data_IF_025922517646
#
_entry.id   IF_025922517646
#
_cell.length_a   1.000
_cell.length_b   1.000
_cell.length_c   1.000
_cell.angle_alpha   90.00
_cell.angle_beta   90.00
_cell.angle_gamma   90.00
#
_symmetry.space_group_name_H-M   'P 1'
#
loop_
_entity.id
_entity.type
_entity.pdbx_description
1 polymer ?
2 polymer ?
3 non-polymer ?
4 non-polymer ?
5 water ?
#
loop_
_entity_poly.entity_id
_entity_poly.type
_entity_poly.pdbx_seq_one_letter_code
_entity_poly.pdbx_strand_id
2 'polydeoxyribonucleotide' '(DT)(DC)(DA)(DA)(DG)(DG)(DG)(DT)(DC)(DC)(DT)(DA)(DG)(DG)(DA)(DC)(DC)(DC)(DT)' ?
#
# COMPACT_ATOMS: atom_id res chain seq x y z
N UNK A 26 14.32 -19.53 12.13
CA UNK A 26 12.87 -19.58 11.98
C UNK A 26 12.23 -18.24 12.27
N UNK A 27 12.81 -17.49 13.21
CA UNK A 27 12.26 -16.21 13.60
C UNK A 27 12.70 -15.13 12.62
N UNK A 28 11.76 -14.30 12.21
CA UNK A 28 11.99 -13.31 11.15
C UNK A 28 12.01 -11.91 11.73
N UNK A 29 12.78 -11.03 11.09
CA UNK A 29 12.77 -9.61 11.38
C UNK A 29 12.29 -8.90 10.12
N UNK A 30 11.07 -8.37 10.15
CA UNK A 30 10.42 -7.76 9.01
C UNK A 30 10.30 -6.27 9.29
N UNK A 31 10.49 -5.44 8.26
CA UNK A 31 10.20 -4.02 8.35
C UNK A 31 9.09 -3.68 7.37
N UNK A 32 8.21 -2.77 7.78
CA UNK A 32 7.17 -2.20 6.95
C UNK A 32 7.41 -0.70 6.87
N UNK A 33 7.42 -0.16 5.65
CA UNK A 33 7.76 1.24 5.41
C UNK A 33 6.54 1.91 4.81
N UNK A 34 6.12 3.02 5.39
CA UNK A 34 4.86 3.69 5.03
C UNK A 34 5.13 5.18 4.91
N UNK A 35 5.04 5.71 3.70
CA UNK A 35 5.37 7.11 3.48
C UNK A 35 4.28 8.02 4.02
N UNK A 36 4.68 9.21 4.46
CA UNK A 36 3.76 10.19 4.99
C UNK A 36 3.00 10.89 3.86
N UNK A 37 1.68 10.99 4.01
CA UNK A 37 0.79 11.67 3.07
C UNK A 37 1.39 11.67 1.67
N UNK A 38 1.51 10.47 1.08
CA UNK A 38 2.41 10.26 -0.04
C UNK A 38 2.18 11.26 -1.17
N UNK A 39 1.00 11.22 -1.80
CA UNK A 39 0.74 12.11 -2.93
C UNK A 39 1.01 13.56 -2.54
N UNK A 40 0.44 14.00 -1.41
CA UNK A 40 0.65 15.37 -0.95
C UNK A 40 2.14 15.66 -0.80
N UNK A 41 2.88 14.73 -0.20
CA UNK A 41 4.30 14.93 0.00
C UNK A 41 5.02 15.08 -1.33
N UNK A 42 4.64 14.28 -2.34
CA UNK A 42 5.23 14.44 -3.66
C UNK A 42 4.96 15.82 -4.21
N UNK A 43 3.73 16.32 -4.05
CA UNK A 43 3.40 17.64 -4.56
C UNK A 43 4.17 18.73 -3.84
N UNK A 44 4.24 18.65 -2.50
CA UNK A 44 4.95 19.67 -1.74
C UNK A 44 6.42 19.75 -2.13
N UNK A 45 7.01 18.64 -2.54
CA UNK A 45 8.41 18.65 -2.94
C UNK A 45 8.58 19.44 -4.24
N UNK A 46 7.68 19.25 -5.19
CA UNK A 46 7.85 19.84 -6.51
C UNK A 46 7.50 21.31 -6.55
N UNK A 47 6.59 21.77 -5.68
CA UNK A 47 6.24 23.18 -5.52
C UNK A 47 6.42 23.53 -4.05
N UNK A 48 7.66 23.82 -3.63
CA UNK A 48 7.94 24.07 -2.20
C UNK A 48 7.09 25.14 -1.54
N UNK A 49 6.37 25.93 -2.32
CA UNK A 49 5.49 26.94 -1.73
C UNK A 49 4.22 26.33 -1.15
N UNK A 50 4.02 25.02 -1.28
CA UNK A 50 2.91 24.34 -0.65
C UNK A 50 3.24 23.80 0.73
N UNK A 51 4.52 23.74 1.11
CA UNK A 51 4.85 23.49 2.50
C UNK A 51 4.18 24.53 3.38
N UNK A 52 3.91 24.17 4.62
CA UNK A 52 3.35 25.10 5.60
C UNK A 52 1.93 25.53 5.25
N UNK A 53 1.52 25.37 3.98
CA UNK A 53 0.16 25.66 3.54
C UNK A 53 -0.65 24.38 3.52
N UNK A 54 -1.90 24.40 4.02
CA UNK A 54 -2.69 23.16 4.02
C UNK A 54 -2.95 22.71 2.59
N UNK A 55 -2.49 21.51 2.27
CA UNK A 55 -2.51 21.01 0.90
C UNK A 55 -3.38 19.77 0.82
N UNK A 56 -4.27 19.76 -0.16
CA UNK A 56 -5.07 18.58 -0.48
C UNK A 56 -4.82 18.20 -1.93
N UNK A 57 -4.76 16.89 -2.18
CA UNK A 57 -4.60 16.38 -3.53
C UNK A 57 -5.95 15.87 -4.01
N UNK A 58 -6.40 16.36 -5.15
CA UNK A 58 -7.77 16.21 -5.60
C UNK A 58 -7.86 15.19 -6.73
N UNK A 59 -8.93 14.41 -6.71
CA UNK A 59 -9.24 13.46 -7.78
C UNK A 59 -10.76 13.51 -7.97
N UNK A 60 -11.20 14.16 -9.04
CA UNK A 60 -12.64 14.37 -9.28
C UNK A 60 -13.20 15.11 -8.08
N UNK A 61 -14.26 14.61 -7.44
CA UNK A 61 -14.92 15.26 -6.32
C UNK A 61 -14.24 14.98 -4.99
N UNK A 62 -13.08 14.30 -5.01
CA UNK A 62 -12.55 13.63 -3.84
C UNK A 62 -11.17 14.17 -3.49
N UNK A 63 -10.99 14.52 -2.23
CA UNK A 63 -9.68 14.89 -1.69
C UNK A 63 -9.05 13.59 -1.21
N UNK A 64 -8.21 12.98 -2.05
CA UNK A 64 -7.76 11.62 -1.74
C UNK A 64 -6.76 11.62 -0.60
N UNK A 65 -5.91 12.65 -0.50
CA UNK A 65 -5.08 12.82 0.67
C UNK A 65 -4.74 14.29 0.83
N UNK A 66 -4.13 14.62 1.97
CA UNK A 66 -3.75 15.98 2.29
C UNK A 66 -2.55 15.94 3.22
N UNK A 67 -1.78 17.03 3.25
CA UNK A 67 -0.65 17.11 4.14
C UNK A 67 -1.12 17.37 5.57
N UNK A 68 -0.17 17.43 6.50
CA UNK A 68 -0.53 17.46 7.91
C UNK A 68 -1.01 18.85 8.35
N UNK A 69 -0.56 19.90 7.67
CA UNK A 69 -1.19 21.21 7.83
C UNK A 69 -2.70 21.08 7.72
N UNK A 70 -3.17 20.53 6.59
CA UNK A 70 -4.60 20.43 6.34
C UNK A 70 -5.28 19.42 7.25
N UNK A 71 -4.54 18.43 7.75
CA UNK A 71 -5.15 17.45 8.65
C UNK A 71 -5.50 18.08 10.00
N UNK A 72 -4.60 18.92 10.53
CA UNK A 72 -4.91 19.64 11.76
C UNK A 72 -6.22 20.41 11.63
N UNK A 73 -6.41 21.10 10.49
CA UNK A 73 -7.58 21.91 10.19
C UNK A 73 -8.87 21.10 9.97
N UNK A 74 -8.87 19.78 10.15
CA UNK A 74 -10.08 18.99 9.98
C UNK A 74 -10.18 18.26 8.66
N UNK A 75 -9.31 18.57 7.69
CA UNK A 75 -9.35 17.86 6.42
C UNK A 75 -8.92 16.41 6.65
N UNK A 76 -9.56 15.49 5.93
CA UNK A 76 -9.30 14.07 6.07
C UNK A 76 -9.35 13.42 4.70
N UNK A 77 -8.85 12.20 4.64
CA UNK A 77 -8.66 11.51 3.37
C UNK A 77 -9.98 10.97 2.85
N UNK A 78 -10.16 11.07 1.53
CA UNK A 78 -11.34 10.55 0.85
C UNK A 78 -12.59 11.38 1.21
N UNK A 79 -12.39 12.68 1.38
CA UNK A 79 -13.44 13.61 1.75
C UNK A 79 -13.81 14.45 0.54
N UNK A 80 -15.13 14.62 0.33
CA UNK A 80 -15.60 15.43 -0.79
C UNK A 80 -14.92 16.79 -0.76
N UNK A 81 -14.57 17.29 -1.94
CA UNK A 81 -13.95 18.61 -2.02
C UNK A 81 -14.88 19.67 -1.46
N UNK A 82 -16.19 19.39 -1.40
CA UNK A 82 -17.15 20.26 -0.73
C UNK A 82 -16.84 20.32 0.76
N UNK A 83 -17.04 19.21 1.47
CA UNK A 83 -16.83 19.17 2.90
C UNK A 83 -15.45 19.73 3.29
N UNK A 84 -14.45 19.53 2.42
CA UNK A 84 -13.08 19.86 2.80
C UNK A 84 -12.85 21.37 2.78
N UNK A 85 -13.26 22.05 1.71
CA UNK A 85 -13.06 23.49 1.63
C UNK A 85 -14.01 24.28 2.50
N UNK A 86 -14.94 23.61 3.18
CA UNK A 86 -15.70 24.25 4.25
C UNK A 86 -14.89 24.25 5.54
N UNK A 87 -14.30 23.10 5.88
CA UNK A 87 -13.45 23.02 7.05
C UNK A 87 -12.15 23.82 6.90
N UNK A 88 -11.75 24.12 5.66
CA UNK A 88 -10.48 24.80 5.41
C UNK A 88 -10.57 25.57 4.10
N UNK A 89 -11.43 26.63 4.06
CA UNK A 89 -11.49 27.43 2.82
C UNK A 89 -10.15 27.88 2.23
N UNK A 90 -9.10 28.03 3.03
CA UNK A 90 -7.79 28.33 2.46
C UNK A 90 -7.06 27.08 1.96
N UNK A 91 -7.76 25.95 1.93
CA UNK A 91 -7.15 24.71 1.47
C UNK A 91 -6.69 24.84 0.02
N UNK A 92 -5.41 24.64 -0.22
CA UNK A 92 -4.88 24.57 -1.58
C UNK A 92 -5.11 23.16 -2.11
N UNK A 93 -5.60 23.07 -3.35
CA UNK A 93 -5.87 21.79 -3.98
C UNK A 93 -5.09 21.70 -5.28
N UNK A 94 -4.35 20.61 -5.45
CA UNK A 94 -3.72 20.27 -6.71
C UNK A 94 -4.33 18.96 -7.19
N UNK A 95 -4.29 18.75 -8.50
CA UNK A 95 -4.94 17.61 -9.12
C UNK A 95 -3.96 16.45 -9.19
N UNK A 96 -4.36 15.30 -8.62
CA UNK A 96 -3.52 14.12 -8.64
C UNK A 96 -4.14 12.95 -9.38
N UNK A 97 -4.92 13.24 -10.42
CA UNK A 97 -5.54 12.16 -11.18
C UNK A 97 -4.51 11.40 -12.01
N UNK A 98 -3.55 12.11 -12.58
CA UNK A 98 -2.46 11.48 -13.32
C UNK A 98 -1.44 10.98 -12.31
N UNK A 99 -1.43 9.67 -12.08
CA UNK A 99 -0.56 9.05 -11.08
C UNK A 99 0.89 9.00 -11.49
N UNK A 100 1.23 9.45 -12.71
CA UNK A 100 2.56 9.21 -13.25
C UNK A 100 3.66 9.55 -12.26
N UNK A 101 3.63 10.75 -11.68
CA UNK A 101 4.73 11.17 -10.83
C UNK A 101 4.73 10.41 -9.51
N UNK A 102 3.56 10.15 -8.94
CA UNK A 102 3.49 9.32 -7.74
C UNK A 102 4.02 7.93 -8.03
N UNK A 103 3.63 7.35 -9.16
CA UNK A 103 4.12 6.02 -9.54
C UNK A 103 5.63 6.01 -9.65
N UNK A 104 6.21 7.07 -10.21
CA UNK A 104 7.65 7.06 -10.45
C UNK A 104 8.43 7.21 -9.14
N UNK A 105 7.97 8.06 -8.23
CA UNK A 105 8.60 8.12 -6.92
C UNK A 105 8.44 6.80 -6.18
N UNK A 106 7.26 6.18 -6.29
CA UNK A 106 7.02 4.92 -5.61
C UNK A 106 8.11 3.90 -5.94
N UNK A 107 8.51 3.83 -7.20
CA UNK A 107 9.51 2.85 -7.61
C UNK A 107 10.91 3.29 -7.23
N UNK A 108 11.18 4.60 -7.18
CA UNK A 108 12.44 5.05 -6.62
C UNK A 108 12.59 4.61 -5.16
N UNK A 109 11.48 4.55 -4.43
CA UNK A 109 11.53 4.09 -3.04
C UNK A 109 11.82 2.60 -2.99
N UNK A 110 11.04 1.80 -3.72
CA UNK A 110 11.25 0.36 -3.70
C UNK A 110 12.66 0.01 -4.16
N UNK A 111 13.16 0.69 -5.19
CA UNK A 111 14.51 0.43 -5.66
C UNK A 111 15.54 0.76 -4.60
N UNK A 112 15.35 1.88 -3.89
CA UNK A 112 16.28 2.23 -2.82
C UNK A 112 16.28 1.15 -1.73
N UNK A 113 15.09 0.67 -1.35
CA UNK A 113 15.02 -0.37 -0.35
C UNK A 113 15.63 -1.68 -0.86
N UNK A 114 15.45 -1.96 -2.16
CA UNK A 114 16.02 -3.18 -2.72
C UNK A 114 17.53 -3.23 -2.57
N UNK A 115 18.19 -2.08 -2.43
CA UNK A 115 19.63 -2.06 -2.18
C UNK A 115 19.95 -2.67 -0.82
N UNK A 116 19.16 -2.35 0.20
CA UNK A 116 19.37 -2.93 1.52
C UNK A 116 19.26 -4.44 1.48
N UNK A 117 18.12 -4.95 1.03
CA UNK A 117 17.93 -6.37 0.79
C UNK A 117 17.09 -6.50 -0.47
N UNK A 118 17.40 -7.47 -1.33
CA UNK A 118 16.75 -7.50 -2.65
C UNK A 118 15.29 -7.88 -2.63
N UNK A 119 14.81 -8.55 -1.57
CA UNK A 119 13.45 -9.07 -1.54
C UNK A 119 12.59 -8.02 -0.85
N UNK A 120 11.96 -7.17 -1.67
CA UNK A 120 11.08 -6.11 -1.20
C UNK A 120 9.69 -6.35 -1.79
N UNK A 121 8.68 -6.29 -0.93
CA UNK A 121 7.30 -6.48 -1.34
C UNK A 121 6.58 -5.13 -1.29
N UNK A 122 6.02 -4.73 -2.42
CA UNK A 122 5.23 -3.52 -2.49
C UNK A 122 3.79 -3.80 -2.08
N UNK A 123 3.17 -2.79 -1.46
CA UNK A 123 1.74 -2.81 -1.18
C UNK A 123 1.21 -1.42 -1.54
N UNK A 124 0.45 -1.35 -2.63
CA UNK A 124 0.10 -0.03 -3.13
C UNK A 124 1.36 0.73 -3.51
N UNK A 125 1.20 2.05 -3.66
CA UNK A 125 2.28 2.88 -4.15
C UNK A 125 3.23 3.36 -3.07
N UNK A 126 2.83 3.33 -1.79
CA UNK A 126 3.62 3.99 -0.75
C UNK A 126 4.00 3.08 0.41
N UNK A 127 3.83 1.76 0.28
CA UNK A 127 4.21 0.84 1.33
C UNK A 127 5.11 -0.27 0.78
N UNK A 128 6.12 -0.64 1.57
CA UNK A 128 7.04 -1.71 1.22
C UNK A 128 7.34 -2.56 2.44
N UNK A 129 7.43 -3.87 2.22
CA UNK A 129 7.94 -4.81 3.22
C UNK A 129 9.32 -5.26 2.80
N UNK A 130 10.20 -5.43 3.79
CA UNK A 130 11.53 -6.00 3.58
C UNK A 130 11.80 -7.01 4.70
N UNK A 131 12.26 -8.20 4.32
CA UNK A 131 12.71 -9.21 5.27
C UNK A 131 14.17 -8.92 5.61
N UNK A 132 14.40 -8.40 6.81
CA UNK A 132 15.73 -8.04 7.27
C UNK A 132 16.44 -9.16 8.00
N UNK A 133 15.84 -10.37 8.02
CA UNK A 133 16.38 -11.44 8.85
C UNK A 133 17.84 -11.72 8.51
N UNK A 134 18.12 -11.97 7.23
CA UNK A 134 19.50 -12.21 6.82
C UNK A 134 20.39 -11.04 7.20
N UNK A 135 19.94 -9.82 6.90
CA UNK A 135 20.73 -8.64 7.19
C UNK A 135 21.01 -8.52 8.69
N UNK A 136 19.99 -8.74 9.51
CA UNK A 136 20.17 -8.64 10.96
C UNK A 136 21.19 -9.67 11.43
N UNK A 137 21.08 -10.91 10.96
CA UNK A 137 21.98 -11.96 11.42
C UNK A 137 23.42 -11.66 11.00
N UNK A 138 23.62 -11.17 9.77
CA UNK A 138 24.97 -10.87 9.31
C UNK A 138 25.60 -9.78 10.17
N UNK A 139 24.83 -8.76 10.52
CA UNK A 139 25.37 -7.69 11.36
C UNK A 139 25.71 -8.21 12.74
N UNK A 140 24.88 -9.09 13.29
CA UNK A 140 25.17 -9.62 14.62
C UNK A 140 26.43 -10.46 14.61
N UNK A 141 26.77 -11.09 13.49
CA UNK A 141 28.00 -11.87 13.45
C UNK A 141 29.24 -10.98 13.38
N UNK A 142 29.10 -9.73 12.93
CA UNK A 142 30.24 -8.82 12.95
C UNK A 142 30.49 -8.25 14.34
N UNK A 143 29.51 -8.34 15.23
CA UNK A 143 29.67 -7.87 16.60
C UNK A 143 30.49 -8.87 17.41
N UNK A 144 30.79 -8.52 18.66
CA UNK A 144 31.70 -9.32 19.47
C UNK A 144 31.33 -9.15 20.94
N UNK A 145 30.74 -10.19 21.52
CA UNK A 145 30.50 -10.32 22.96
C UNK A 145 30.12 -9.02 23.66
N UNK A 146 31.03 -8.05 23.68
CA UNK A 146 30.84 -6.86 24.51
C UNK A 146 29.89 -5.87 23.86
N UNK A 147 30.17 -5.47 22.62
CA UNK A 147 29.29 -4.54 21.92
C UNK A 147 27.87 -5.05 21.82
N UNK A 148 27.65 -6.36 21.99
CA UNK A 148 26.28 -6.88 22.09
C UNK A 148 25.54 -6.24 23.26
N UNK A 149 26.25 -5.95 24.35
CA UNK A 149 25.63 -5.27 25.48
C UNK A 149 25.24 -3.84 25.14
N UNK A 150 25.76 -3.28 24.06
CA UNK A 150 25.55 -1.88 23.71
C UNK A 150 24.55 -1.68 22.57
N UNK A 151 23.96 -2.75 22.05
CA UNK A 151 22.92 -2.59 21.03
C UNK A 151 21.81 -1.74 21.60
N UNK A 152 21.43 -0.70 20.87
CA UNK A 152 20.36 0.20 21.27
C UNK A 152 19.27 0.18 20.19
N UNK A 153 18.12 0.73 20.57
CA UNK A 153 16.99 0.84 19.66
C UNK A 153 17.04 2.20 18.97
N UNK A 154 16.66 2.21 17.70
CA UNK A 154 16.38 3.44 16.98
C UNK A 154 14.86 3.61 16.90
N UNK A 155 14.36 4.72 17.41
CA UNK A 155 12.94 4.99 17.37
C UNK A 155 12.21 4.48 18.60
N UNK A 156 10.90 4.35 18.45
CA UNK A 156 10.05 3.96 19.56
C UNK A 156 10.05 2.45 19.74
N UNK A 157 9.91 2.03 21.00
CA UNK A 157 9.56 0.65 21.35
C UNK A 157 8.08 0.64 21.68
N UNK A 158 7.33 -0.24 21.02
CA UNK A 158 5.88 -0.23 21.19
C UNK A 158 5.53 -0.49 22.65
N UNK A 159 4.52 0.23 23.15
CA UNK A 159 4.02 0.07 24.51
C UNK A 159 5.10 0.35 25.55
N UNK A 160 6.11 1.15 25.18
CA UNK A 160 7.24 1.45 26.05
C UNK A 160 7.73 0.20 26.77
N UNK A 161 7.70 -0.94 26.08
CA UNK A 161 8.13 -2.18 26.69
C UNK A 161 9.63 -2.15 26.97
N UNK A 162 10.02 -2.81 28.05
CA UNK A 162 11.42 -2.83 28.46
C UNK A 162 12.21 -3.83 27.64
N UNK A 163 13.41 -3.44 27.26
CA UNK A 163 14.30 -4.27 26.46
C UNK A 163 15.09 -5.19 27.37
N UNK A 164 15.31 -6.42 26.91
CA UNK A 164 16.14 -7.40 27.61
C UNK A 164 17.26 -7.78 26.65
N UNK A 165 18.45 -7.20 26.85
CA UNK A 165 19.57 -7.43 25.95
C UNK A 165 20.00 -8.89 25.92
N UNK A 166 19.59 -9.69 26.89
CA UNK A 166 19.91 -11.11 26.89
C UNK A 166 18.92 -11.93 26.07
N UNK A 167 17.82 -11.33 25.64
CA UNK A 167 16.85 -11.98 24.77
C UNK A 167 17.29 -11.81 23.33
N UNK A 168 17.68 -12.92 22.68
CA UNK A 168 18.20 -12.83 21.33
C UNK A 168 17.14 -12.23 20.39
N UNK A 169 15.86 -12.49 20.64
CA UNK A 169 14.82 -11.90 19.80
C UNK A 169 14.80 -10.38 19.95
N UNK A 170 14.96 -9.88 21.17
CA UNK A 170 15.02 -8.44 21.38
C UNK A 170 16.21 -7.83 20.66
N UNK A 171 17.36 -8.50 20.72
CA UNK A 171 18.56 -7.97 20.06
C UNK A 171 18.36 -7.89 18.55
N UNK A 172 17.71 -8.90 17.98
CA UNK A 172 17.54 -8.92 16.53
C UNK A 172 16.55 -7.85 16.08
N UNK A 173 15.47 -7.65 16.82
CA UNK A 173 14.51 -6.61 16.49
C UNK A 173 15.12 -5.22 16.66
N UNK A 174 15.99 -5.03 17.65
CA UNK A 174 16.65 -3.72 17.80
C UNK A 174 17.60 -3.46 16.64
N UNK A 175 18.32 -4.49 16.18
CA UNK A 175 19.13 -4.32 14.97
C UNK A 175 18.23 -4.01 13.78
N UNK A 176 17.11 -4.73 13.68
CA UNK A 176 16.12 -4.38 12.67
C UNK A 176 15.76 -2.91 12.71
N UNK A 177 15.52 -2.38 13.92
CA UNK A 177 15.15 -0.98 14.04
C UNK A 177 16.26 -0.05 13.57
N UNK A 178 17.52 -0.47 13.71
CA UNK A 178 18.62 0.34 13.22
C UNK A 178 18.67 0.34 11.70
N UNK A 179 18.47 -0.83 11.09
CA UNK A 179 18.37 -0.87 9.64
C UNK A 179 17.22 0.01 9.16
N UNK A 180 16.10 -0.01 9.89
CA UNK A 180 14.94 0.77 9.51
C UNK A 180 15.24 2.26 9.51
N UNK A 181 15.99 2.73 10.52
CA UNK A 181 16.35 4.14 10.56
C UNK A 181 17.31 4.50 9.44
N UNK A 182 18.19 3.58 9.06
CA UNK A 182 19.06 3.81 7.91
C UNK A 182 18.25 3.91 6.62
N UNK A 183 17.27 3.02 6.45
CA UNK A 183 16.38 3.10 5.30
C UNK A 183 15.69 4.45 5.23
N UNK A 184 15.09 4.87 6.34
CA UNK A 184 14.37 6.14 6.37
C UNK A 184 15.31 7.32 6.16
N UNK A 185 16.52 7.26 6.74
CA UNK A 185 17.49 8.31 6.52
C UNK A 185 17.91 8.35 5.05
N UNK A 186 18.16 7.19 4.44
CA UNK A 186 18.51 7.14 3.03
C UNK A 186 17.37 7.67 2.16
N UNK A 187 16.13 7.28 2.47
CA UNK A 187 14.99 7.79 1.71
C UNK A 187 14.96 9.30 1.71
N UNK A 188 15.21 9.92 2.87
CA UNK A 188 15.19 11.38 2.95
C UNK A 188 16.40 11.99 2.25
N UNK A 189 17.59 11.45 2.51
CA UNK A 189 18.79 12.01 1.90
C UNK A 189 18.75 11.90 0.39
N UNK A 190 18.27 10.79 -0.13
CA UNK A 190 18.36 10.47 -1.55
C UNK A 190 17.11 10.85 -2.33
N UNK A 191 15.93 10.84 -1.70
CA UNK A 191 14.70 11.16 -2.40
C UNK A 191 13.89 12.27 -1.74
N UNK A 192 14.33 12.80 -0.61
CA UNK A 192 13.59 13.86 0.05
C UNK A 192 12.29 13.42 0.68
N UNK A 193 12.06 12.12 0.81
CA UNK A 193 10.80 11.60 1.31
C UNK A 193 10.93 11.18 2.78
N UNK A 194 9.92 11.55 3.57
CA UNK A 194 9.77 11.04 4.92
C UNK A 194 8.69 9.97 4.95
N UNK A 195 8.73 9.15 6.00
CA UNK A 195 7.75 8.10 6.18
C UNK A 195 7.97 7.43 7.53
N UNK A 196 7.10 6.47 7.80
CA UNK A 196 7.19 5.69 9.03
C UNK A 196 7.66 4.27 8.73
N UNK A 197 8.20 3.63 9.76
CA UNK A 197 8.62 2.24 9.67
C UNK A 197 8.18 1.51 10.93
N UNK A 198 7.75 0.26 10.75
CA UNK A 198 7.49 -0.63 11.86
C UNK A 198 8.32 -1.89 11.70
N UNK A 199 8.91 -2.34 12.80
CA UNK A 199 9.75 -3.53 12.82
C UNK A 199 9.10 -4.54 13.75
N UNK A 200 8.86 -5.74 13.23
CA UNK A 200 8.21 -6.80 14.00
C UNK A 200 8.61 -8.14 13.39
N UNK A 201 8.03 -9.21 13.94
CA UNK A 201 8.39 -10.57 13.56
C UNK A 201 7.62 -11.09 12.35
N UNK A 202 6.58 -10.40 11.89
CA UNK A 202 5.92 -10.77 10.64
C UNK A 202 5.32 -9.53 10.00
N UNK A 203 4.67 -9.72 8.85
CA UNK A 203 4.20 -8.60 8.05
C UNK A 203 3.00 -7.92 8.70
N UNK A 204 2.01 -8.71 9.11
CA UNK A 204 0.87 -8.17 9.85
C UNK A 204 1.32 -7.24 10.97
N UNK A 205 2.23 -7.71 11.82
CA UNK A 205 2.64 -6.94 12.99
C UNK A 205 3.51 -5.75 12.60
N UNK A 206 4.41 -5.95 11.63
CA UNK A 206 5.19 -4.83 11.12
C UNK A 206 4.29 -3.70 10.64
N UNK A 207 3.25 -4.06 9.89
CA UNK A 207 2.38 -3.05 9.30
C UNK A 207 1.51 -2.39 10.37
N UNK A 208 1.03 -3.17 11.35
CA UNK A 208 0.23 -2.58 12.41
C UNK A 208 1.06 -1.66 13.29
N UNK A 209 2.33 -2.02 13.53
CA UNK A 209 3.12 -1.21 14.45
C UNK A 209 3.75 0.01 13.78
N UNK A 210 3.94 0.01 12.45
CA UNK A 210 4.56 1.14 11.78
C UNK A 210 3.73 2.41 11.96
N UNK A 211 2.43 2.28 12.08
CA UNK A 211 1.55 3.41 12.21
C UNK A 211 1.30 3.94 13.62
N UNK A 212 1.99 3.44 14.63
CA UNK A 212 1.66 3.82 16.00
C UNK A 212 2.07 5.26 16.27
N UNK A 213 3.29 5.63 15.87
CA UNK A 213 3.73 7.03 15.88
C UNK A 213 3.88 7.43 14.42
N UNK A 214 2.93 8.23 13.93
CA UNK A 214 2.60 8.17 12.52
C UNK A 214 3.20 9.26 11.64
N UNK A 215 3.62 10.40 12.17
CA UNK A 215 4.35 11.34 11.31
C UNK A 215 5.86 11.15 11.37
N UNK A 216 6.42 10.52 10.34
CA UNK A 216 7.87 10.43 10.16
C UNK A 216 8.56 9.91 11.41
N UNK A 217 8.12 8.72 11.86
CA UNK A 217 8.72 8.05 13.01
C UNK A 217 8.67 6.56 12.78
N UNK A 218 9.32 5.81 13.67
CA UNK A 218 9.32 4.36 13.56
C UNK A 218 9.14 3.76 14.94
N UNK A 219 8.70 2.51 14.95
CA UNK A 219 8.33 1.77 16.14
C UNK A 219 8.73 0.30 15.94
N UNK A 220 9.31 -0.30 16.97
CA UNK A 220 9.63 -1.72 16.95
C UNK A 220 8.73 -2.43 17.96
N UNK A 221 8.22 -3.59 17.57
CA UNK A 221 7.31 -4.38 18.39
C UNK A 221 8.09 -5.55 18.97
N UNK A 222 8.23 -5.58 20.29
CA UNK A 222 8.83 -6.75 20.93
C UNK A 222 7.75 -7.81 21.16
N UNK A 223 8.13 -9.09 21.17
CA UNK A 223 7.11 -10.15 21.18
C UNK A 223 6.13 -10.09 22.33
N UNK A 224 6.58 -9.67 23.52
CA UNK A 224 5.72 -9.65 24.70
C UNK A 224 4.54 -8.69 24.55
N UNK A 225 4.64 -7.72 23.65
CA UNK A 225 3.62 -6.69 23.49
C UNK A 225 2.70 -6.96 22.31
N UNK A 226 2.85 -8.11 21.66
CA UNK A 226 2.03 -8.43 20.49
C UNK A 226 0.54 -8.39 20.82
N UNK A 227 0.14 -9.03 21.93
CA UNK A 227 -1.26 -9.07 22.28
C UNK A 227 -1.79 -7.68 22.58
N UNK A 228 -0.97 -6.83 23.21
CA UNK A 228 -1.38 -5.44 23.43
C UNK A 228 -1.63 -4.74 22.10
N UNK A 229 -0.82 -5.06 21.08
CA UNK A 229 -0.99 -4.41 19.78
C UNK A 229 -2.30 -4.82 19.12
N UNK A 230 -2.58 -6.11 19.02
CA UNK A 230 -3.78 -6.53 18.30
C UNK A 230 -5.04 -6.10 19.04
N UNK A 231 -5.03 -6.14 20.37
CA UNK A 231 -6.20 -5.74 21.15
C UNK A 231 -6.34 -4.23 21.24
N UNK A 232 -5.34 -3.46 20.79
CA UNK A 232 -5.51 -2.01 20.71
C UNK A 232 -6.46 -1.61 19.59
N UNK A 233 -6.72 -2.49 18.62
CA UNK A 233 -7.65 -2.17 17.55
C UNK A 233 -9.08 -2.25 18.05
N UNK A 234 -9.96 -1.48 17.41
CA UNK A 234 -11.34 -1.34 17.87
C UNK A 234 -12.39 -1.95 16.96
N UNK A 235 -12.11 -2.07 15.66
CA UNK A 235 -12.99 -2.77 14.73
C UNK A 235 -12.16 -3.78 13.96
N UNK A 236 -12.74 -4.96 13.68
CA UNK A 236 -11.94 -6.02 13.08
C UNK A 236 -11.49 -5.65 11.67
N UNK A 237 -12.11 -4.64 11.04
CA UNK A 237 -11.65 -4.25 9.70
C UNK A 237 -10.29 -3.56 9.75
N UNK A 238 -9.81 -3.16 10.92
CA UNK A 238 -8.47 -2.59 11.01
C UNK A 238 -7.39 -3.64 10.78
N UNK A 239 -7.73 -4.92 10.80
CA UNK A 239 -6.78 -5.97 10.49
C UNK A 239 -6.56 -6.03 8.99
N UNK A 240 -5.32 -5.87 8.50
CA UNK A 240 -5.07 -6.05 7.07
C UNK A 240 -5.39 -7.49 6.64
N UNK A 241 -6.24 -7.61 5.64
CA UNK A 241 -6.77 -8.89 5.21
C UNK A 241 -8.25 -9.06 5.51
N UNK A 242 -8.78 -8.24 6.41
CA UNK A 242 -10.19 -8.22 6.73
C UNK A 242 -10.75 -6.91 6.21
N UNK A 243 -11.55 -6.95 5.15
CA UNK A 243 -11.99 -5.77 4.46
C UNK A 243 -13.49 -5.54 4.59
N UNK A 244 -14.01 -4.73 3.64
CA UNK A 244 -15.40 -4.28 3.71
C UNK A 244 -16.36 -5.45 3.85
N UNK A 245 -16.27 -6.44 2.95
CA UNK A 245 -17.25 -7.52 2.95
C UNK A 245 -17.04 -8.47 4.12
N UNK A 246 -15.81 -8.91 4.36
CA UNK A 246 -15.56 -9.84 5.46
C UNK A 246 -16.00 -9.24 6.79
N UNK A 247 -15.75 -7.95 6.99
CA UNK A 247 -16.20 -7.28 8.21
C UNK A 247 -17.71 -7.37 8.35
N UNK A 248 -18.44 -7.00 7.29
CA UNK A 248 -19.90 -7.02 7.36
C UNK A 248 -20.40 -8.42 7.71
N UNK A 249 -19.84 -9.45 7.07
CA UNK A 249 -20.22 -10.81 7.42
C UNK A 249 -19.94 -11.07 8.90
N UNK A 250 -18.74 -10.73 9.36
CA UNK A 250 -18.36 -11.01 10.75
C UNK A 250 -19.35 -10.39 11.74
N UNK A 251 -19.71 -9.12 11.53
CA UNK A 251 -20.70 -8.51 12.41
C UNK A 251 -21.97 -9.34 12.46
N UNK A 252 -22.46 -9.75 11.29
CA UNK A 252 -23.70 -10.53 11.22
C UNK A 252 -23.62 -11.83 12.01
N UNK A 253 -22.44 -12.22 12.47
CA UNK A 253 -22.29 -13.32 13.40
C UNK A 253 -22.03 -12.82 14.82
N UNK A 254 -22.13 -11.50 15.04
CA UNK A 254 -21.85 -10.92 16.34
C UNK A 254 -20.38 -10.72 16.66
N UNK A 255 -19.49 -10.89 15.68
CA UNK A 255 -18.05 -10.72 15.89
C UNK A 255 -17.70 -9.26 15.61
N UNK A 256 -17.26 -8.54 16.64
CA UNK A 256 -17.02 -7.11 16.50
C UNK A 256 -15.62 -6.71 16.95
N UNK A 257 -15.05 -7.41 17.91
CA UNK A 257 -13.73 -7.09 18.43
C UNK A 257 -12.73 -8.15 18.00
N UNK A 258 -11.44 -7.82 18.15
CA UNK A 258 -10.41 -8.81 17.86
C UNK A 258 -10.61 -10.05 18.73
N UNK A 259 -10.97 -9.85 20.01
CA UNK A 259 -11.15 -11.00 20.89
C UNK A 259 -12.34 -11.84 20.46
N UNK A 260 -13.43 -11.20 20.05
CA UNK A 260 -14.56 -11.95 19.50
C UNK A 260 -14.09 -12.91 18.40
N UNK A 261 -13.34 -12.38 17.42
CA UNK A 261 -12.86 -13.22 16.34
C UNK A 261 -11.91 -14.30 16.85
N UNK A 262 -11.04 -13.94 17.81
CA UNK A 262 -10.11 -14.92 18.36
C UNK A 262 -10.86 -16.09 18.98
N UNK A 263 -11.93 -15.82 19.72
CA UNK A 263 -12.62 -16.83 20.51
C UNK A 263 -13.80 -17.46 19.80
N UNK A 264 -14.13 -17.01 18.59
CA UNK A 264 -15.33 -17.48 17.91
C UNK A 264 -15.10 -18.87 17.34
N UNK A 265 -16.18 -19.63 17.22
CA UNK A 265 -16.12 -21.01 16.77
C UNK A 265 -15.39 -21.12 15.44
N UNK A 266 -14.30 -21.87 15.35
CA UNK A 266 -13.70 -22.12 14.02
C UNK A 266 -14.67 -22.77 13.06
N UNK A 267 -15.36 -23.83 13.51
CA UNK A 267 -16.26 -24.56 12.63
C UNK A 267 -17.28 -23.64 11.98
N UNK A 268 -18.00 -22.86 12.78
CA UNK A 268 -18.99 -21.94 12.24
C UNK A 268 -18.33 -20.96 11.28
N UNK A 269 -17.13 -20.48 11.64
CA UNK A 269 -16.45 -19.48 10.81
C UNK A 269 -16.10 -20.07 9.44
N UNK A 270 -15.74 -21.35 9.39
CA UNK A 270 -15.49 -22.00 8.11
C UNK A 270 -16.76 -22.06 7.27
N UNK A 271 -17.81 -22.68 7.82
CA UNK A 271 -19.06 -22.82 7.07
C UNK A 271 -19.54 -21.48 6.53
N UNK A 272 -19.42 -20.43 7.33
CA UNK A 272 -20.00 -19.14 6.98
C UNK A 272 -19.11 -18.26 6.13
N UNK A 273 -17.84 -18.63 5.93
CA UNK A 273 -16.94 -17.82 5.12
C UNK A 273 -16.03 -18.63 4.20
N UNK A 274 -15.87 -19.92 4.41
CA UNK A 274 -14.91 -20.68 3.65
C UNK A 274 -13.72 -21.05 4.50
N UNK A 275 -13.07 -22.16 4.13
CA UNK A 275 -12.02 -22.73 4.96
C UNK A 275 -10.74 -21.91 4.79
N UNK A 276 -10.54 -21.31 3.63
CA UNK A 276 -9.40 -20.44 3.41
C UNK A 276 -9.51 -19.16 4.24
N UNK A 277 -10.65 -18.47 4.12
CA UNK A 277 -10.80 -17.16 4.76
C UNK A 277 -10.86 -17.31 6.27
N UNK A 278 -11.79 -18.13 6.76
CA UNK A 278 -11.92 -18.34 8.20
C UNK A 278 -10.58 -18.65 8.85
N UNK A 279 -9.83 -19.60 8.28
CA UNK A 279 -8.60 -20.05 8.91
C UNK A 279 -7.56 -18.93 8.97
N UNK A 280 -7.41 -18.18 7.88
CA UNK A 280 -6.36 -17.16 7.84
C UNK A 280 -6.72 -15.96 8.71
N UNK A 281 -7.95 -15.45 8.59
CA UNK A 281 -8.28 -14.26 9.37
C UNK A 281 -8.29 -14.58 10.86
N UNK A 282 -8.70 -15.79 11.24
CA UNK A 282 -8.61 -16.17 12.65
C UNK A 282 -7.16 -16.21 13.11
N UNK A 283 -6.26 -16.69 12.24
CA UNK A 283 -4.83 -16.59 12.53
C UNK A 283 -4.40 -15.14 12.68
N UNK A 284 -4.85 -14.29 11.76
CA UNK A 284 -4.50 -12.87 11.82
C UNK A 284 -5.00 -12.25 13.13
N UNK A 285 -6.18 -12.67 13.60
CA UNK A 285 -6.73 -12.12 14.83
C UNK A 285 -5.82 -12.33 16.03
N UNK A 286 -4.95 -13.34 15.99
CA UNK A 286 -3.96 -13.57 17.03
C UNK A 286 -2.63 -12.89 16.76
N UNK A 287 -2.55 -12.08 15.70
CA UNK A 287 -1.26 -11.54 15.31
C UNK A 287 -0.34 -12.54 14.65
N UNK A 288 -0.88 -13.65 14.16
CA UNK A 288 -0.10 -14.68 13.51
C UNK A 288 -0.18 -14.49 11.99
N UNK A 289 0.97 -14.57 11.32
CA UNK A 289 1.02 -14.34 9.88
C UNK A 289 2.36 -14.91 9.38
N UNK A 290 2.30 -16.06 8.73
CA UNK A 290 3.48 -16.74 8.25
C UNK A 290 3.80 -16.40 6.80
N UNK A 291 3.07 -15.49 6.19
CA UNK A 291 3.27 -15.20 4.79
C UNK A 291 4.67 -14.64 4.55
N UNK A 292 5.39 -15.12 3.54
CA UNK A 292 6.73 -14.58 3.29
C UNK A 292 6.64 -13.20 2.64
N UNK A 293 7.71 -12.43 2.81
CA UNK A 293 7.89 -11.22 2.03
C UNK A 293 8.17 -11.63 0.59
N UNK A 294 7.36 -11.13 -0.34
CA UNK A 294 7.45 -11.49 -1.76
C UNK A 294 8.21 -10.38 -2.49
N UNK A 295 9.16 -10.78 -3.35
CA UNK A 295 9.77 -9.83 -4.27
C UNK A 295 8.72 -9.42 -5.32
N UNK A 296 8.25 -8.17 -5.22
CA UNK A 296 7.25 -7.71 -6.18
C UNK A 296 7.85 -7.57 -7.57
N UNK A 297 9.06 -7.04 -7.65
CA UNK A 297 9.72 -6.84 -8.93
C UNK A 297 8.93 -5.89 -9.81
N UNK A 298 9.04 -6.07 -11.13
CA UNK A 298 8.29 -5.21 -12.04
C UNK A 298 6.80 -5.49 -11.95
N UNK A 299 5.96 -4.52 -12.26
CA UNK A 299 4.51 -4.73 -12.13
C UNK A 299 4.03 -5.85 -13.03
N UNK A 300 2.93 -6.48 -12.62
CA UNK A 300 2.27 -7.51 -13.41
C UNK A 300 1.23 -6.94 -14.38
N UNK A 301 0.87 -5.66 -14.23
CA UNK A 301 -0.14 -5.05 -15.07
C UNK A 301 0.11 -3.55 -15.18
N UNK A 302 -0.47 -2.96 -16.22
CA UNK A 302 -0.51 -1.53 -16.45
C UNK A 302 -1.95 -1.18 -16.78
N UNK A 303 -2.53 -0.20 -16.09
CA UNK A 303 -3.89 0.21 -16.38
C UNK A 303 -4.05 1.72 -16.22
N UNK A 304 -5.01 2.26 -16.95
CA UNK A 304 -5.43 3.65 -16.83
C UNK A 304 -6.95 3.67 -16.71
N UNK A 305 -7.47 4.53 -15.83
CA UNK A 305 -8.90 4.68 -15.66
C UNK A 305 -9.30 6.14 -15.88
N UNK A 306 -10.58 6.33 -16.23
CA UNK A 306 -11.24 7.61 -16.11
C UNK A 306 -12.67 7.36 -15.67
N UNK A 307 -13.18 8.24 -14.81
CA UNK A 307 -14.56 8.17 -14.35
C UNK A 307 -15.28 9.46 -14.74
N UNK A 308 -16.60 9.40 -14.72
CA UNK A 308 -17.43 10.51 -15.19
C UNK A 308 -18.87 10.23 -14.81
N UNK A 309 -19.62 11.28 -14.45
CA UNK A 309 -20.97 11.11 -13.91
C UNK A 309 -21.95 10.88 -15.06
N UNK A 310 -21.97 9.65 -15.57
CA UNK A 310 -22.89 9.26 -16.63
C UNK A 310 -22.67 10.12 -17.87
N UNK A 311 -21.43 10.55 -18.07
CA UNK A 311 -21.04 11.41 -19.17
C UNK A 311 -20.69 10.61 -20.42
N UNK A 312 -21.02 9.32 -20.47
CA UNK A 312 -20.78 8.52 -21.67
C UNK A 312 -21.99 7.64 -21.93
N UNK A 313 -22.66 7.89 -23.05
CA UNK A 313 -23.74 7.05 -23.53
C UNK A 313 -23.58 6.74 -25.01
N UNK A 314 -22.42 7.04 -25.59
CA UNK A 314 -22.19 6.92 -27.02
C UNK A 314 -21.12 5.88 -27.27
N UNK A 315 -21.13 5.33 -28.48
CA UNK A 315 -20.01 4.55 -28.98
C UNK A 315 -18.87 5.52 -29.25
N UNK A 316 -19.14 6.82 -29.09
CA UNK A 316 -18.11 7.84 -28.98
C UNK A 316 -17.51 7.91 -27.58
N UNK A 317 -17.74 6.88 -26.77
CA UNK A 317 -16.83 6.57 -25.67
C UNK A 317 -15.50 6.02 -26.19
N UNK A 318 -15.38 5.88 -27.51
CA UNK A 318 -14.11 5.47 -28.11
C UNK A 318 -13.06 6.57 -27.94
N UNK A 319 -13.49 7.83 -27.91
CA UNK A 319 -12.54 8.91 -27.65
C UNK A 319 -11.89 8.75 -26.28
N UNK A 320 -12.67 8.32 -25.28
CA UNK A 320 -12.10 8.08 -23.96
C UNK A 320 -11.09 6.95 -23.97
N UNK A 321 -11.29 5.96 -24.85
CA UNK A 321 -10.39 4.79 -24.89
C UNK A 321 -9.10 5.09 -25.64
N UNK A 322 -9.07 6.10 -26.52
CA UNK A 322 -7.82 6.47 -27.15
C UNK A 322 -6.81 7.01 -26.14
N UNK A 323 -7.22 8.00 -25.34
CA UNK A 323 -6.31 8.60 -24.37
C UNK A 323 -5.79 7.54 -23.40
N UNK A 324 -6.68 6.73 -22.84
CA UNK A 324 -6.26 5.65 -21.97
C UNK A 324 -5.19 4.79 -22.64
N UNK A 325 -5.37 4.50 -23.94
CA UNK A 325 -4.39 3.70 -24.66
C UNK A 325 -3.07 4.44 -24.80
N UNK A 326 -3.12 5.68 -25.30
CA UNK A 326 -1.91 6.45 -25.54
C UNK A 326 -1.02 6.44 -24.30
N UNK A 327 -1.61 6.67 -23.13
CA UNK A 327 -0.83 6.66 -21.90
C UNK A 327 -0.27 5.27 -21.64
N UNK A 328 -1.11 4.24 -21.75
CA UNK A 328 -0.64 2.87 -21.57
C UNK A 328 0.46 2.54 -22.58
N UNK A 329 0.23 2.89 -23.85
CA UNK A 329 1.22 2.56 -24.89
C UNK A 329 2.58 3.17 -24.58
N UNK A 330 2.60 4.41 -24.11
CA UNK A 330 3.87 5.01 -23.70
C UNK A 330 4.46 4.28 -22.50
N UNK A 331 3.61 3.91 -21.54
CA UNK A 331 4.11 3.22 -20.35
C UNK A 331 4.68 1.85 -20.72
N UNK A 332 4.05 1.15 -21.67
CA UNK A 332 4.58 -0.13 -22.10
C UNK A 332 5.95 0.05 -22.73
N UNK A 333 6.05 0.95 -23.72
CA UNK A 333 7.32 1.17 -24.40
C UNK A 333 8.44 1.44 -23.41
N UNK A 334 8.15 2.20 -22.36
CA UNK A 334 9.18 2.55 -21.39
C UNK A 334 9.60 1.34 -20.56
N UNK A 335 8.64 0.54 -20.12
CA UNK A 335 8.98 -0.65 -19.34
C UNK A 335 9.88 -1.58 -20.15
N UNK A 336 9.57 -1.76 -21.43
CA UNK A 336 10.39 -2.56 -22.31
C UNK A 336 9.75 -3.89 -22.65
N UNK A 337 9.11 -4.52 -21.67
CA UNK A 337 8.44 -5.78 -21.91
C UNK A 337 7.20 -5.56 -22.75
N UNK A 338 6.63 -6.66 -23.23
CA UNK A 338 5.50 -6.61 -24.13
C UNK A 338 4.30 -7.32 -23.52
N UNK A 339 3.13 -6.69 -23.48
CA UNK A 339 1.95 -7.36 -22.96
C UNK A 339 1.33 -8.31 -23.98
N UNK A 340 0.66 -9.34 -23.47
CA UNK A 340 0.00 -10.33 -24.30
C UNK A 340 -1.48 -10.43 -24.05
N UNK A 341 -2.04 -9.63 -23.15
CA UNK A 341 -3.47 -9.59 -22.90
C UNK A 341 -3.90 -8.15 -22.68
N UNK A 342 -5.06 -7.80 -23.20
CA UNK A 342 -5.66 -6.48 -22.97
C UNK A 342 -7.06 -6.71 -22.42
N UNK A 343 -7.48 -5.80 -21.55
CA UNK A 343 -8.79 -5.86 -20.93
C UNK A 343 -9.44 -4.50 -20.98
N UNK A 344 -10.75 -4.47 -21.21
CA UNK A 344 -11.54 -3.27 -21.16
C UNK A 344 -12.53 -3.41 -20.01
N UNK A 345 -12.55 -2.42 -19.12
CA UNK A 345 -13.44 -2.42 -17.97
C UNK A 345 -14.36 -1.21 -18.08
N UNK A 346 -15.62 -1.42 -17.72
CA UNK A 346 -16.63 -0.37 -17.75
C UNK A 346 -17.43 -0.46 -16.45
N UNK A 347 -18.10 0.64 -16.12
CA UNK A 347 -19.00 0.69 -14.97
C UNK A 347 -20.30 1.33 -15.45
N UNK A 348 -21.38 0.55 -15.42
CA UNK A 348 -22.67 1.03 -15.88
C UNK A 348 -23.37 1.74 -14.73
N UNK A 349 -24.06 2.82 -15.05
CA UNK A 349 -24.68 3.66 -14.04
C UNK A 349 -25.85 2.96 -13.39
N UNK A 350 -25.94 3.07 -12.07
CA UNK A 350 -27.09 2.60 -11.32
C UNK A 350 -27.97 3.77 -10.93
N UNK A 356 -19.14 -3.15 -8.62
CA UNK A 356 -20.04 -3.66 -9.64
C UNK A 356 -19.59 -3.28 -11.05
N UNK A 357 -18.51 -3.89 -11.50
CA UNK A 357 -17.88 -3.57 -12.78
C UNK A 357 -17.93 -4.78 -13.71
N UNK A 358 -17.96 -4.51 -15.01
CA UNK A 358 -17.89 -5.55 -16.04
C UNK A 358 -16.60 -5.37 -16.83
N UNK A 359 -16.17 -6.45 -17.48
CA UNK A 359 -14.92 -6.42 -18.23
C UNK A 359 -14.94 -7.46 -19.34
N UNK A 360 -14.14 -7.19 -20.37
CA UNK A 360 -13.82 -8.17 -21.40
C UNK A 360 -12.34 -8.06 -21.71
N UNK A 361 -11.67 -9.20 -21.78
CA UNK A 361 -10.28 -9.23 -22.22
C UNK A 361 -10.13 -10.19 -23.39
N UNK A 362 -8.97 -10.13 -24.03
CA UNK A 362 -8.60 -11.01 -25.11
C UNK A 362 -7.10 -10.87 -25.34
N UNK A 363 -6.48 -11.84 -26.01
CA UNK A 363 -5.05 -11.72 -26.26
C UNK A 363 -4.76 -10.63 -27.27
N UNK A 364 -3.50 -10.20 -27.29
CA UNK A 364 -3.05 -9.12 -28.16
C UNK A 364 -2.39 -9.77 -29.39
N UNK A 365 -3.04 -9.75 -30.57
CA UNK A 365 -2.44 -10.36 -31.76
C UNK A 365 -0.93 -10.21 -31.84
N UNK A 366 -0.23 -11.31 -32.13
CA UNK A 366 1.23 -11.26 -32.19
C UNK A 366 1.70 -10.26 -33.23
N UNK A 367 0.96 -10.14 -34.33
CA UNK A 367 1.21 -9.07 -35.31
C UNK A 367 1.39 -7.74 -34.62
N UNK A 368 0.55 -7.45 -33.61
CA UNK A 368 0.63 -6.18 -32.93
C UNK A 368 1.81 -6.16 -31.96
N UNK A 369 1.96 -7.22 -31.16
CA UNK A 369 2.96 -7.24 -30.09
C UNK A 369 4.30 -6.73 -30.58
N UNK A 370 4.58 -6.86 -31.88
CA UNK A 370 5.80 -6.34 -32.47
C UNK A 370 5.54 -5.05 -33.24
N UNK A 379 0.22 1.78 -33.97
CA UNK A 379 -0.38 0.70 -33.18
C UNK A 379 -1.74 1.12 -32.64
N UNK A 380 -1.87 2.44 -32.41
CA UNK A 380 -3.15 3.03 -32.00
C UNK A 380 -4.31 2.37 -32.70
N UNK A 381 -4.26 2.29 -34.02
CA UNK A 381 -5.43 1.91 -34.80
C UNK A 381 -5.91 0.49 -34.51
N UNK A 382 -5.07 -0.54 -34.62
CA UNK A 382 -5.58 -1.90 -34.34
C UNK A 382 -6.05 -2.09 -32.91
N UNK A 383 -5.33 -1.52 -31.93
CA UNK A 383 -5.73 -1.69 -30.54
C UNK A 383 -7.13 -1.13 -30.29
N UNK A 384 -7.42 0.05 -30.83
CA UNK A 384 -8.73 0.66 -30.64
C UNK A 384 -9.83 -0.24 -31.20
N UNK A 385 -9.54 -0.92 -32.31
CA UNK A 385 -10.55 -1.78 -32.92
C UNK A 385 -10.87 -2.97 -32.01
N UNK A 386 -9.84 -3.62 -31.46
CA UNK A 386 -10.07 -4.69 -30.50
C UNK A 386 -10.94 -4.20 -29.36
N UNK A 387 -10.55 -3.07 -28.76
CA UNK A 387 -11.25 -2.59 -27.58
C UNK A 387 -12.70 -2.26 -27.87
N UNK A 388 -12.97 -1.70 -29.04
CA UNK A 388 -14.35 -1.31 -29.34
C UNK A 388 -15.21 -2.54 -29.64
N UNK A 389 -14.64 -3.58 -30.25
CA UNK A 389 -15.32 -4.87 -30.27
C UNK A 389 -15.61 -5.34 -28.85
N UNK A 390 -14.57 -5.39 -28.02
CA UNK A 390 -14.75 -5.71 -26.61
C UNK A 390 -15.80 -4.81 -25.98
N UNK A 391 -15.74 -3.51 -26.27
CA UNK A 391 -16.74 -2.58 -25.76
C UNK A 391 -18.14 -3.01 -26.18
N UNK A 392 -18.31 -3.36 -27.46
CA UNK A 392 -19.66 -3.59 -27.98
C UNK A 392 -20.24 -4.90 -27.49
N UNK A 393 -19.40 -5.89 -27.18
CA UNK A 393 -19.90 -7.09 -26.52
C UNK A 393 -20.52 -6.79 -25.17
N UNK A 394 -20.42 -5.56 -24.68
CA UNK A 394 -20.97 -5.18 -23.38
C UNK A 394 -22.06 -4.12 -23.55
N UNK A 404 -20.21 5.04 -16.16
CA UNK A 404 -19.61 6.03 -15.27
C UNK A 404 -18.10 5.83 -15.12
N UNK A 405 -17.53 4.88 -15.87
CA UNK A 405 -16.11 4.60 -15.75
C UNK A 405 -15.66 3.76 -16.95
N UNK A 406 -14.49 4.10 -17.48
CA UNK A 406 -13.82 3.29 -18.49
C UNK A 406 -12.37 3.07 -18.06
N UNK A 407 -11.88 1.84 -18.25
CA UNK A 407 -10.51 1.50 -17.91
C UNK A 407 -9.97 0.52 -18.94
N UNK A 408 -8.66 0.61 -19.19
CA UNK A 408 -7.94 -0.31 -20.05
C UNK A 408 -6.75 -0.84 -19.27
N UNK A 409 -6.48 -2.13 -19.43
CA UNK A 409 -5.39 -2.80 -18.71
C UNK A 409 -4.61 -3.67 -19.67
N UNK A 410 -3.28 -3.51 -19.65
CA UNK A 410 -2.35 -4.45 -20.26
C UNK A 410 -1.80 -5.34 -19.14
N UNK A 411 -1.94 -6.65 -19.30
CA UNK A 411 -1.32 -7.62 -18.40
C UNK A 411 -0.68 -8.71 -19.23
N UNK A 412 -0.09 -9.70 -18.54
CA UNK A 412 0.54 -10.85 -19.19
C UNK A 412 1.83 -10.41 -19.91
N UNK A 413 2.70 -9.72 -19.17
CA UNK A 413 3.86 -9.07 -19.75
C UNK A 413 5.01 -10.06 -19.85
N UNK A 414 5.79 -9.92 -20.92
CA UNK A 414 6.88 -10.85 -21.22
C UNK A 414 8.13 -10.09 -21.62
X LIG C 1 -1.12 8.80 3.07
X LIG C 1 0.25 8.30 2.63
X LIG C 1 -1.72 9.72 2.05
X LIG C 1 -2.09 7.67 3.25
X LIG C 1 -0.95 9.61 4.46
X LIG C 1 -0.55 8.90 5.86
X LIG C 1 0.58 9.67 6.48
X LIG C 1 -1.76 8.90 6.76
X LIG C 1 -0.08 7.48 5.61
X LIG D 1 0.23 3.96 3.53
X LIG E 1 1.05 6.49 3.92
X LIG F 1 -8.78 -4.37 6.83
#
# INVERSE_FOLDING_TARGET
MELADVGAAASSQGVHDQVLPTPNASSRVIVHVDLDCFYAQVEMISNPELKDKPLGVQQKYLVVTCNYEARKLGVKKLMNVRDAKEKCPQLVLVNGEDLTRYREMSYKVTELLEEFSPVVERLGFDENFVDLTEMVEKRLQQLQSDELSAVTVSGHVYNNQSINLLDVLHIRLLVGSQIAAEMREAMYNQLGLTGCAGVASNKLLAKLVSGVFKPNQQTVLLPESCQHLIHSLNHIKEIPGIGYKTAKCLEALGINSVRDLQTFSPKILEKELGISVAQRIQKLSFGEDNSPVILSGPPQSFSEEDSFKKCSSEVEAKNKIEELLASLLNRVCQDGRKPHTVRLIIRRYSSEKHYGRESRQCPIPSHVIQKLGTGNYDVMTPMVDILMKLFRNMVNVKMPFHLTLLSVCFCNLKALNTAK
POP P1 O1 O2 O3 O P2 O4 O5 O6
MG MG
MG MG
MG MG
#
